data_IF_945371446723
#
_entry.id   IF_945371446723
#
_cell.length_a   1.000
_cell.length_b   1.000
_cell.length_c   1.000
_cell.angle_alpha   90.00
_cell.angle_beta   90.00
_cell.angle_gamma   90.00
#
_symmetry.space_group_name_H-M   'P 1'
#
loop_
_entity.id
_entity.type
_entity.pdbx_description
1 polymer ?
#
# COMPACT_ATOMS: atom_id res chain seq x y z
N UNK A 1 -1.74 46.57 -23.98
CA UNK A 1 -0.37 47.74 -24.64
C UNK A 1 -1.14 48.03 -25.98
N UNK A 2 -1.48 49.19 -26.16
CA UNK A 2 -2.04 49.76 -27.95
C UNK A 2 -0.68 49.74 -28.83
N UNK A 3 -0.40 48.86 -29.45
CA UNK A 3 0.69 49.25 -30.13
C UNK A 3 0.79 50.02 -30.58
N UNK A 4 1.69 51.29 -30.75
CA UNK A 4 2.48 52.09 -31.22
C UNK A 4 2.34 51.77 -32.68
N UNK A 5 1.73 53.00 -33.53
CA UNK A 5 1.57 53.05 -35.05
C UNK A 5 2.94 53.47 -35.45
N UNK A 6 3.83 53.38 -36.16
CA UNK A 6 5.23 53.30 -36.73
C UNK A 6 4.81 54.82 -37.75
N UNK A 7 3.57 55.51 -37.48
CA UNK A 7 3.13 56.37 -38.83
C UNK A 7 2.58 57.58 -37.60
N UNK A 8 2.37 59.34 -38.42
CA UNK A 8 1.76 60.12 -38.00
C UNK A 8 0.16 60.02 -37.82
N UNK A 9 -0.61 60.72 -36.59
CA UNK A 9 -2.21 60.69 -36.74
C UNK A 9 -2.23 61.40 -38.17
N UNK A 10 -1.43 62.46 -38.87
CA UNK A 10 -1.76 62.94 -40.14
C UNK A 10 -1.45 61.74 -41.29
N UNK A 11 -0.58 61.13 -41.02
CA UNK A 11 -0.50 59.81 -42.22
C UNK A 11 -1.75 59.45 -42.01
N UNK A 12 -2.46 58.60 -41.07
CA UNK A 12 -3.51 57.50 -40.68
C UNK A 12 -4.87 58.36 -41.69
N UNK A 13 -4.73 59.97 -40.90
CA UNK A 13 -6.21 60.28 -41.70
C UNK A 13 -5.83 61.17 -43.42
N UNK A 14 -5.26 61.11 -43.96
CA UNK A 14 -4.43 60.87 -44.91
C UNK A 14 -4.54 59.46 -45.87
N UNK A 15 -4.63 58.67 -45.13
CA UNK A 15 -4.98 56.68 -45.77
C UNK A 15 -6.45 56.79 -46.04
N UNK A 16 -6.80 56.42 -46.88
CA UNK A 16 -8.15 56.28 -47.64
C UNK A 16 -8.80 55.69 -46.69
N UNK A 17 -10.36 55.85 -46.41
CA UNK A 17 -11.29 54.92 -45.33
C UNK A 17 -10.91 53.61 -45.33
N UNK A 18 -11.00 52.78 -46.80
CA UNK A 18 -11.10 51.04 -47.24
C UNK A 18 -9.79 50.91 -46.72
N UNK A 19 -8.52 51.45 -46.46
CA UNK A 19 -7.22 50.79 -45.84
C UNK A 19 -7.33 51.08 -44.93
N UNK A 20 -7.36 51.91 -44.31
CA UNK A 20 -7.92 52.55 -43.09
C UNK A 20 -8.85 50.96 -41.85
N UNK A 21 -9.76 50.97 -42.88
CA UNK A 21 -11.07 49.81 -42.58
C UNK A 21 -10.23 48.73 -42.30
N UNK A 22 -9.63 48.20 -43.30
CA UNK A 22 -8.08 46.97 -43.43
C UNK A 22 -7.17 46.96 -42.20
N UNK A 23 -6.20 47.96 -42.34
CA UNK A 23 -5.28 48.17 -40.90
C UNK A 23 -6.06 47.83 -39.87
N UNK A 24 -7.23 48.05 -39.38
CA UNK A 24 -7.78 48.22 -38.44
C UNK A 24 -7.97 46.33 -38.17
N UNK A 25 -8.40 46.11 -39.25
CA UNK A 25 -9.01 44.25 -38.97
C UNK A 25 -7.83 43.63 -38.60
N UNK A 26 -7.04 43.79 -39.90
CA UNK A 26 -5.31 43.53 -39.48
C UNK A 26 -4.85 43.33 -37.80
N UNK A 27 -5.12 44.56 -37.52
CA UNK A 27 -4.57 44.57 -36.29
C UNK A 27 -5.56 43.82 -34.85
N UNK A 28 -7.09 43.62 -35.01
CA UNK A 28 -7.99 42.91 -34.51
C UNK A 28 -7.21 41.20 -34.84
N UNK A 29 -6.90 41.07 -36.22
CA UNK A 29 -6.58 39.63 -36.24
C UNK A 29 -5.36 38.89 -35.31
N UNK A 30 -4.56 39.90 -35.51
CA UNK A 30 -2.93 39.91 -35.11
C UNK A 30 -3.37 39.56 -33.33
N UNK A 31 -4.16 40.85 -32.92
CA UNK A 31 -4.39 40.46 -31.20
C UNK A 31 -5.10 39.24 -31.08
N UNK A 32 -6.03 38.67 -31.78
CA UNK A 32 -6.83 37.14 -31.72
C UNK A 32 -5.30 36.27 -32.16
N UNK A 33 -4.63 36.24 -32.73
CA UNK A 33 -3.88 35.17 -32.80
C UNK A 33 -2.60 35.48 -31.90
N UNK A 34 -2.52 36.32 -31.46
CA UNK A 34 -1.41 36.58 -30.02
C UNK A 34 -2.29 36.13 -28.82
N UNK A 35 -3.77 36.07 -28.63
CA UNK A 35 -3.83 35.64 -27.52
C UNK A 35 -4.52 34.18 -27.66
N UNK A 36 -4.07 33.34 -28.74
CA UNK A 36 -3.93 32.18 -29.36
C UNK A 36 -3.43 31.55 -28.90
N UNK A 37 -1.67 32.34 -29.56
CA UNK A 37 -0.92 31.39 -29.43
C UNK A 37 -0.23 31.26 -27.52
N UNK A 38 -0.45 32.90 -26.98
CA UNK A 38 -0.14 32.79 -25.59
C UNK A 38 -1.20 31.39 -24.95
N UNK A 39 -2.29 31.19 -25.70
CA UNK A 39 -3.47 30.02 -24.83
C UNK A 39 -2.53 28.83 -25.38
N UNK A 40 -1.95 28.68 -26.22
CA UNK A 40 -1.40 27.26 -27.03
C UNK A 40 -0.08 27.00 -26.25
N UNK A 41 0.66 28.13 -25.61
CA UNK A 41 2.14 28.06 -24.72
C UNK A 41 1.90 27.03 -23.71
N UNK A 42 0.29 28.43 -23.14
CA UNK A 42 0.47 27.84 -21.43
C UNK A 42 -0.19 26.28 -21.51
N UNK A 43 -0.88 25.62 -22.46
CA UNK A 43 -1.21 24.57 -22.75
C UNK A 43 -0.50 23.51 -23.23
N UNK A 44 0.69 23.99 -24.39
CA UNK A 44 1.93 23.15 -24.17
C UNK A 44 2.83 22.99 -22.88
N UNK A 45 3.10 24.20 -22.51
CA UNK A 45 3.40 23.47 -21.14
C UNK A 45 3.05 22.88 -20.14
N UNK A 46 1.56 23.11 -19.85
CA UNK A 46 0.60 22.23 -18.67
C UNK A 46 0.85 20.96 -19.15
N UNK A 47 0.86 20.35 -20.22
CA UNK A 47 1.06 18.93 -21.21
C UNK A 47 2.24 18.64 -21.32
N UNK A 48 3.15 19.43 -20.90
CA UNK A 48 4.84 18.62 -20.76
C UNK A 48 5.20 18.86 -19.34
N UNK A 49 4.35 19.01 -18.56
CA UNK A 49 4.12 19.12 -17.31
C UNK A 49 3.75 17.49 -16.75
N UNK A 50 2.51 17.48 -17.55
CA UNK A 50 2.04 16.60 -16.94
C UNK A 50 2.41 15.20 -17.86
N UNK A 51 3.10 14.88 -18.54
CA UNK A 51 3.79 13.87 -19.14
C UNK A 51 5.33 13.43 -18.38
N UNK A 52 6.09 14.82 -18.01
CA UNK A 52 7.12 14.37 -17.09
C UNK A 52 6.73 13.41 -15.39
N UNK A 53 5.16 13.99 -15.07
CA UNK A 53 5.00 13.20 -13.90
C UNK A 53 4.97 12.07 -13.73
N UNK A 54 5.64 11.52 -12.49
CA UNK A 54 6.25 10.04 -12.43
C UNK A 54 6.03 10.14 -10.85
N UNK A 55 5.99 8.91 -10.08
CA UNK A 55 5.87 8.49 -8.73
C UNK A 55 7.19 8.85 -8.05
N UNK A 56 7.86 9.91 -8.36
CA UNK A 56 9.36 10.48 -7.90
C UNK A 56 9.07 11.74 -7.59
N UNK A 57 8.17 12.52 -8.30
CA UNK A 57 8.06 14.20 -8.29
C UNK A 57 7.07 14.57 -8.47
N UNK A 58 5.77 13.14 -7.85
CA UNK A 58 4.75 14.07 -7.81
C UNK A 58 4.04 12.73 -7.17
N UNK A 59 2.56 13.28 -6.62
CA UNK A 59 1.64 11.95 -6.03
C UNK A 59 0.87 10.94 -6.79
N UNK A 60 1.63 10.92 -8.27
CA UNK A 60 1.08 9.58 -8.79
C UNK A 60 1.61 8.08 -8.11
N UNK A 61 1.34 7.21 -7.51
CA UNK A 61 1.05 6.33 -7.56
C UNK A 61 2.04 5.32 -8.17
N UNK A 62 3.31 4.64 -7.45
CA UNK A 62 4.57 3.76 -8.32
C UNK A 62 3.48 2.91 -9.68
N UNK A 63 2.42 2.67 -9.15
CA UNK A 63 1.87 1.74 -10.19
C UNK A 63 1.31 1.97 -11.36
N UNK A 64 1.34 3.38 -11.79
CA UNK A 64 0.79 4.36 -12.60
C UNK A 64 2.15 4.95 -13.81
N UNK A 65 3.43 4.58 -13.38
CA UNK A 65 4.67 4.82 -13.75
C UNK A 65 4.61 3.70 -15.11
N UNK A 66 4.95 4.04 -16.55
CA UNK A 66 5.18 3.14 -17.22
C UNK A 66 6.02 2.46 -16.83
N UNK A 67 6.15 0.71 -17.44
CA UNK A 67 7.15 -0.04 -17.56
C UNK A 67 8.97 0.81 -17.90
N UNK A 68 8.29 1.68 -18.93
CA UNK A 68 9.88 1.86 -19.90
C UNK A 68 10.38 3.03 -18.81
N UNK A 69 9.61 4.36 -18.00
CA UNK A 69 9.90 5.03 -17.22
C UNK A 69 10.60 4.92 -15.86
N UNK A 70 11.13 3.77 -15.78
CA UNK A 70 11.84 4.16 -14.78
C UNK A 70 13.60 4.31 -14.71
N UNK A 71 13.51 5.95 -13.66
CA UNK A 71 14.39 6.38 -14.09
C UNK A 71 15.92 5.99 -13.85
N UNK A 72 16.82 6.36 -14.60
CA UNK A 72 18.54 5.73 -14.56
C UNK A 72 18.75 6.32 -13.34
N UNK A 73 18.27 4.93 -12.30
CA UNK A 73 19.42 5.61 -10.93
C UNK A 73 20.38 6.22 -11.38
N UNK A 74 21.27 7.30 -11.26
CA UNK A 74 22.43 7.30 -11.32
C UNK A 74 23.26 6.79 -10.49
N UNK A 75 23.26 5.52 -10.83
CA UNK A 75 24.33 4.84 -10.12
C UNK A 75 25.59 5.64 -9.91
N UNK A 76 25.22 6.57 -8.91
CA UNK A 76 27.29 6.26 -8.23
C UNK A 76 28.01 4.78 -8.71
N UNK A 77 28.72 5.15 -9.45
CA UNK A 77 29.54 3.75 -9.49
C UNK A 77 30.20 3.23 -8.44
N UNK A 78 29.30 2.30 -7.60
CA UNK A 78 29.60 1.90 -6.05
C UNK A 78 31.04 1.60 -6.41
N UNK A 79 32.26 1.88 -5.67
CA UNK A 79 33.42 1.61 -5.33
C UNK A 79 33.31 -0.11 -4.95
N UNK A 80 32.72 -0.57 -4.58
CA UNK A 80 32.76 -1.95 -4.35
C UNK A 80 32.12 -2.99 -5.74
N UNK A 81 33.02 -3.96 -5.53
CA UNK A 81 32.39 -4.90 -6.70
C UNK A 81 31.27 -5.57 -5.85
N UNK A 82 30.42 -6.18 -6.94
CA UNK A 82 29.34 -6.99 -7.07
C UNK A 82 29.80 -8.04 -6.18
N UNK A 83 28.72 -8.45 -5.14
CA UNK A 83 28.94 -9.65 -4.32
C UNK A 83 29.38 -8.82 -2.68
N UNK A 84 28.93 -9.99 -1.87
CA UNK A 84 29.44 -9.54 -0.04
C UNK A 84 30.43 -8.96 -0.06
N UNK A 85 30.12 -7.62 0.30
CA UNK A 85 31.38 -6.98 0.90
C UNK A 85 32.58 -7.54 1.97
N UNK A 86 33.50 -7.12 2.69
CA UNK A 86 34.25 -7.22 3.77
C UNK A 86 33.51 -7.16 4.76
N UNK A 87 33.10 -7.68 6.02
CA UNK A 87 32.31 -7.83 6.73
C UNK A 87 30.82 -7.80 7.07
N UNK A 88 30.61 -8.46 5.65
CA UNK A 88 28.97 -8.79 5.35
C UNK A 88 29.07 -10.01 6.10
N UNK A 89 27.78 -10.07 6.87
CA UNK A 89 27.32 -11.59 7.42
C UNK A 89 26.76 -12.26 6.62
N UNK A 90 27.15 -13.01 6.33
CA UNK A 90 26.43 -14.44 5.18
C UNK A 90 25.26 -14.70 6.14
N UNK A 91 24.49 -14.93 5.37
CA UNK A 91 22.95 -15.60 5.44
C UNK A 91 23.10 -17.11 5.56
N UNK A 92 23.02 -17.84 6.21
CA UNK A 92 22.88 -19.21 6.65
C UNK A 92 21.59 -19.97 6.55
N UNK A 93 21.46 -21.12 5.95
CA UNK A 93 20.17 -21.64 5.92
C UNK A 93 20.34 -21.96 7.95
N UNK A 94 18.55 -21.28 7.80
CA UNK A 94 18.59 -21.63 9.18
C UNK A 94 18.36 -23.56 9.47
N UNK A 95 18.79 -23.92 10.92
CA UNK A 95 19.01 -25.40 10.52
C UNK A 95 17.58 -25.77 11.34
N UNK A 96 17.06 -26.59 10.85
CA UNK A 96 15.76 -27.10 11.41
C UNK A 96 15.49 -28.43 12.44
N UNK A 97 14.84 -28.64 13.44
CA UNK A 97 14.92 -29.99 14.21
C UNK A 97 14.88 -31.06 12.98
N UNK A 98 15.85 -32.04 13.21
CA UNK A 98 15.91 -33.33 12.01
C UNK A 98 14.85 -34.35 12.37
N UNK A 99 13.93 -34.57 11.81
CA UNK A 99 12.99 -35.43 11.38
C UNK A 99 13.66 -36.86 11.40
N UNK A 100 15.24 -36.58 10.80
CA UNK A 100 15.70 -38.65 10.91
C UNK A 100 17.78 -37.53 10.82
N UNK A 101 18.46 -38.44 11.69
CA UNK A 101 19.95 -38.18 11.59
C UNK A 101 20.44 -39.37 10.88
N UNK A 102 21.19 -38.98 9.92
CA UNK A 102 21.80 -39.76 9.08
C UNK A 102 23.65 -39.88 9.10
N UNK A 103 24.08 -40.85 9.93
CA UNK A 103 25.68 -40.58 10.10
C UNK A 103 26.21 -41.48 8.98
N UNK A 104 26.96 -40.02 8.20
CA UNK A 104 27.81 -40.59 7.07
C UNK A 104 29.34 -40.88 7.32
N UNK A 105 29.73 -42.02 6.88
CA UNK A 105 31.40 -42.74 7.29
C UNK A 105 32.04 -42.54 6.06
N UNK A 106 32.76 -41.99 5.82
CA UNK A 106 33.73 -41.81 4.40
C UNK A 106 34.16 -43.32 4.19
N UNK A 107 33.81 -44.08 3.20
CA UNK A 107 34.40 -45.38 2.55
C UNK A 107 35.29 -45.73 2.48
N UNK A 108 36.58 -44.78 2.28
CA UNK A 108 38.11 -45.25 2.30
C UNK A 108 38.54 -43.73 2.11
N UNK A 109 40.07 -44.05 2.02
CA UNK A 109 40.79 -42.88 1.75
C UNK A 109 41.29 -43.19 -0.01
N UNK A 110 42.09 -41.46 -0.50
CA UNK A 110 42.29 -41.78 -1.84
C UNK A 110 43.47 -42.14 -2.10
N UNK A 111 44.60 -42.68 -0.57
CA UNK A 111 45.30 -43.32 -1.31
C UNK A 111 45.17 -45.30 -1.28
N UNK A 112 44.07 -44.85 -1.30
CA UNK A 112 43.31 -46.93 -1.54
C UNK A 112 43.13 -47.66 -0.32
N UNK A 113 43.24 -46.83 0.91
CA UNK A 113 43.07 -47.35 2.40
C UNK A 113 41.17 -47.36 2.71
N UNK A 114 41.19 -48.52 2.97
CA UNK A 114 39.97 -48.87 3.56
C UNK A 114 38.96 -48.84 4.42
N UNK A 115 39.87 -49.19 5.73
CA UNK A 115 40.24 -48.82 6.44
C UNK A 115 40.68 -47.59 7.38
N UNK A 116 39.48 -47.11 8.34
CA UNK A 116 39.73 -45.65 8.90
C UNK A 116 39.85 -46.33 10.28
N UNK A 117 40.98 -44.86 10.99
CA UNK A 117 40.78 -45.86 12.99
C UNK A 117 39.47 -45.38 13.38
N UNK A 118 39.04 -45.80 13.96
CA UNK A 118 37.68 -45.69 14.36
C UNK A 118 36.93 -44.50 15.53
N UNK A 119 38.02 -43.95 15.91
CA UNK A 119 38.80 -43.16 17.62
C UNK A 119 38.65 -41.83 16.53
N UNK A 120 39.08 -41.79 15.59
CA UNK A 120 39.27 -40.48 14.30
C UNK A 120 38.52 -40.17 14.05
N UNK A 121 36.74 -40.61 13.76
CA UNK A 121 35.96 -40.38 13.30
C UNK A 121 34.92 -39.57 14.47
N UNK A 122 34.99 -37.84 13.93
CA UNK A 122 33.98 -37.19 14.24
C UNK A 122 33.14 -36.49 13.10
N UNK A 123 32.24 -35.65 13.70
CA UNK A 123 31.42 -34.61 12.82
C UNK A 123 32.56 -33.79 12.53
N UNK A 124 32.53 -33.15 11.07
CA UNK A 124 32.73 -31.86 10.86
C UNK A 124 32.36 -30.64 9.94
N UNK A 125 31.27 -31.51 9.44
CA UNK A 125 30.03 -30.50 8.96
C UNK A 125 28.50 -31.33 8.75
N UNK A 126 27.66 -31.02 8.98
CA UNK A 126 26.02 -30.52 9.14
C UNK A 126 25.39 -30.81 7.83
N UNK A 127 25.12 -31.43 6.99
CA UNK A 127 24.29 -31.21 5.48
C UNK A 127 22.56 -31.17 6.12
N UNK A 128 22.02 -30.53 5.75
CA UNK A 128 20.60 -30.39 6.11
C UNK A 128 19.76 -30.09 4.44
N UNK A 129 19.15 -31.60 4.33
CA UNK A 129 18.13 -31.43 3.25
C UNK A 129 16.78 -31.84 3.36
N UNK A 130 16.17 -30.68 3.11
CA UNK A 130 14.80 -30.61 3.81
C UNK A 130 14.06 -31.08 2.47
N UNK A 131 13.14 -32.23 2.54
CA UNK A 131 12.28 -32.66 1.34
C UNK A 131 10.48 -32.67 2.05
N UNK A 132 9.55 -32.19 0.89
CA UNK A 132 8.09 -32.44 1.24
C UNK A 132 7.79 -33.74 0.95
N UNK A 133 7.75 -34.38 2.10
CA UNK A 133 6.27 -35.77 1.88
C UNK A 133 5.82 -35.27 1.33
N UNK A 134 4.59 -36.65 0.25
CA UNK A 134 3.92 -37.10 -0.41
C UNK A 134 2.27 -36.62 0.27
N UNK A 135 1.92 -35.50 -0.01
CA UNK A 135 0.45 -35.03 0.91
C UNK A 135 -0.69 -35.86 0.32
N UNK A 136 -1.30 -36.46 0.94
CA UNK A 136 -2.64 -37.22 1.32
C UNK A 136 -3.65 -36.35 2.09
N UNK A 137 -4.93 -36.05 1.06
CA UNK A 137 -5.75 -35.68 1.46
C UNK A 137 -6.61 -36.64 2.48
N UNK A 138 -6.68 -36.28 3.78
CA UNK A 138 -7.85 -37.63 4.26
C UNK A 138 -9.52 -36.92 4.25
N UNK A 139 -10.04 -38.49 3.21
CA UNK A 139 -11.59 -38.00 2.84
C UNK A 139 -12.42 -39.15 3.75
N UNK A 140 -13.47 -38.58 4.39
CA UNK A 140 -14.04 -39.04 5.42
C UNK A 140 -15.72 -39.22 4.77
N UNK A 141 -15.85 -40.19 4.74
CA UNK A 141 -17.78 -40.85 4.10
C UNK A 141 -18.47 -40.82 5.23
N UNK A 142 -19.85 -40.53 5.44
CA UNK A 142 -20.38 -40.34 6.79
C UNK A 142 -21.94 -40.53 5.83
N UNK A 143 -22.18 -42.03 5.97
CA UNK A 143 -23.57 -42.58 5.48
C UNK A 143 -24.39 -42.14 6.55
N UNK A 144 -25.75 -41.48 5.68
CA UNK A 144 -26.91 -41.36 6.63
C UNK A 144 -27.73 -42.13 6.45
N UNK A 145 -28.09 -42.80 7.27
CA UNK A 145 -29.40 -43.42 7.23
C UNK A 145 -30.40 -42.81 7.68
N UNK A 146 -31.95 -43.66 7.69
CA UNK A 146 -32.93 -43.35 7.68
C UNK A 146 -33.69 -44.52 8.38
N UNK A 147 -34.58 -44.40 9.41
CA UNK A 147 -35.43 -45.42 10.08
C UNK A 147 -36.97 -44.84 9.91
N UNK A 148 -37.97 -45.91 10.65
CA UNK A 148 -39.21 -45.37 10.62
C UNK A 148 -39.33 -45.25 11.88
N UNK A 149 -40.20 -44.34 12.86
CA UNK A 149 -40.30 -44.01 14.23
C UNK A 149 -41.73 -44.94 14.69
N UNK A 150 -41.37 -46.17 15.66
CA UNK A 150 -42.38 -47.46 16.24
C UNK A 150 -43.23 -46.45 16.71
N UNK A 151 -43.27 -45.37 17.17
CA UNK A 151 -44.78 -45.07 17.82
C UNK A 151 -45.77 -43.94 16.81
N UNK A 152 -44.97 -43.34 15.75
CA UNK A 152 -45.86 -42.99 14.87
C UNK A 152 -45.25 -42.80 13.51
N UNK A 153 -45.08 -44.12 13.11
CA UNK A 153 -44.49 -43.93 11.93
C UNK A 153 -43.75 -43.12 10.25
N UNK A 154 -43.39 -42.35 11.22
CA UNK A 154 -42.43 -40.92 10.75
C UNK A 154 -41.11 -41.35 10.21
N UNK A 155 -41.02 -41.13 9.00
CA UNK A 155 -39.78 -41.24 8.54
C UNK A 155 -38.45 -40.55 9.36
N UNK A 156 -37.43 -40.63 10.27
CA UNK A 156 -36.39 -39.97 10.79
C UNK A 156 -34.93 -40.27 9.65
N UNK A 157 -34.75 -39.48 9.59
CA UNK A 157 -33.17 -38.94 8.91
C UNK A 157 -31.92 -38.69 9.53
N UNK A 158 -31.25 -39.31 9.67
CA UNK A 158 -29.56 -39.16 10.32
C UNK A 158 -29.20 -37.62 9.32
N UNK A 159 -28.40 -36.46 10.43
CA UNK A 159 -28.27 -35.17 9.53
C UNK A 159 -26.44 -35.97 10.16
N UNK A 160 -26.20 -34.83 8.81
CA UNK A 160 -24.36 -34.74 8.86
C UNK A 160 -24.07 -33.95 10.28
N UNK A 161 -22.89 -34.39 10.71
CA UNK A 161 -22.17 -33.22 12.18
C UNK A 161 -21.67 -31.93 11.88
N UNK A 162 -22.15 -30.99 12.25
CA UNK A 162 -22.33 -29.96 12.06
C UNK A 162 -21.10 -29.22 11.57
N UNK A 163 -19.79 -29.76 12.15
CA UNK A 163 -18.98 -29.34 11.69
C UNK A 163 -18.45 -29.61 10.43
N UNK A 164 -18.98 -30.26 9.96
CA UNK A 164 -18.64 -31.72 8.37
C UNK A 164 -19.80 -30.87 7.52
N UNK A 165 -20.74 -29.90 7.38
CA UNK A 165 -21.97 -29.76 6.72
C UNK A 165 -21.30 -29.18 5.31
N UNK A 166 -20.48 -28.82 5.77
CA UNK A 166 -19.41 -27.47 4.74
C UNK A 166 -18.81 -28.58 3.40
N UNK A 167 -18.44 -29.72 3.50
CA UNK A 167 -17.67 -30.91 2.70
C UNK A 167 -16.25 -30.62 2.62
N UNK A 168 -15.83 -29.52 3.73
CA UNK A 168 -14.15 -29.21 3.39
C UNK A 168 -14.11 -28.92 5.26
N UNK A 169 -13.12 -29.30 5.63
CA UNK A 169 -12.64 -29.18 6.91
C UNK A 169 -11.59 -27.74 7.01
N UNK A 170 -11.26 -27.13 8.39
CA UNK A 170 -10.91 -25.89 8.62
C UNK A 170 -9.77 -26.12 7.50
N UNK A 171 -8.83 -26.89 8.34
CA UNK A 171 -7.33 -26.49 7.47
C UNK A 171 -7.47 -26.32 5.84
N UNK A 172 -8.18 -27.47 5.42
CA UNK A 172 -8.42 -27.40 4.17
C UNK A 172 -8.82 -26.13 3.75
N UNK A 173 -10.05 -25.23 4.56
CA UNK A 173 -10.64 -24.26 4.25
C UNK A 173 -9.74 -23.20 3.70
N UNK A 174 -8.67 -22.87 5.52
CA UNK A 174 -7.76 -22.11 5.41
C UNK A 174 -6.80 -22.34 4.08
N UNK A 175 -6.02 -23.62 4.02
CA UNK A 175 -5.53 -23.39 2.31
C UNK A 175 -5.65 -23.01 1.47
N UNK A 176 -7.30 -22.71 1.04
CA UNK A 176 -7.71 -22.46 0.18
C UNK A 176 -7.91 -20.46 -0.50
N UNK A 177 -8.47 -20.27 1.56
CA UNK A 177 -8.63 -19.09 1.36
C UNK A 177 -7.21 -18.29 1.83
N UNK A 178 -6.10 -18.79 2.19
CA UNK A 178 -5.09 -18.30 2.33
C UNK A 178 -4.53 -17.76 0.71
N UNK A 179 -4.14 -19.00 -0.05
CA UNK A 179 -4.06 -18.62 -1.26
C UNK A 179 -4.98 -17.91 -2.12
N UNK A 180 -5.97 -17.38 -2.20
CA UNK A 180 -6.98 -16.90 -2.59
C UNK A 180 -6.78 -15.24 -1.99
N UNK A 181 -6.91 -14.92 -0.65
CA UNK A 181 -6.65 -13.66 0.13
C UNK A 181 -5.42 -13.56 0.31
N UNK A 182 -4.37 -13.83 0.51
CA UNK A 182 -3.21 -13.62 1.36
C UNK A 182 -1.75 -13.48 0.30
N UNK A 183 -2.28 -14.66 -1.00
CA UNK A 183 -1.74 -14.70 -2.18
C UNK A 183 -1.74 -14.19 -3.30
N UNK A 184 -3.10 -13.90 -3.20
CA UNK A 184 -4.56 -13.04 -4.09
C UNK A 184 -4.41 -14.17 -5.72
N UNK A 185 -4.30 -15.22 -5.14
CA UNK A 185 -4.43 -16.49 -6.69
C UNK A 185 -5.84 -16.44 -6.97
N UNK A 186 -6.49 -16.21 -8.77
CA UNK A 186 -7.72 -16.88 -8.55
C UNK A 186 -8.25 -17.70 -8.11
N UNK A 187 -9.40 -17.70 -8.39
CA UNK A 187 -9.82 -19.43 -7.98
C UNK A 187 -9.74 -20.34 -8.92
N UNK A 188 -9.29 -20.22 -10.20
CA UNK A 188 -8.88 -21.08 -11.59
C UNK A 188 -7.33 -21.40 -10.84
N UNK A 189 -6.04 -20.86 -10.45
CA UNK A 189 -5.24 -20.85 -9.60
C UNK A 189 -5.61 -21.65 -8.65
N UNK A 190 -6.27 -21.39 -7.49
CA UNK A 190 -6.15 -22.57 -6.16
C UNK A 190 -7.23 -23.85 -6.67
N UNK A 191 -7.88 -23.45 -7.64
CA UNK A 191 -8.60 -24.60 -8.32
C UNK A 191 -7.29 -25.81 -8.78
N UNK A 192 -6.81 -25.43 -9.97
CA UNK A 192 -5.52 -25.72 -10.01
C UNK A 192 -4.45 -27.06 -9.14
N UNK A 193 -4.54 -25.71 -8.19
CA UNK A 193 -3.30 -26.33 -6.56
C UNK A 193 -4.31 -27.51 -5.77
N UNK A 194 -5.16 -27.54 -5.84
CA UNK A 194 -6.01 -28.86 -5.34
C UNK A 194 -6.04 -29.85 -6.31
N UNK A 195 -5.61 -29.69 -7.38
CA UNK A 195 -6.22 -30.82 -8.37
C UNK A 195 -4.28 -31.66 -8.63
N UNK A 196 -3.33 -30.11 -8.65
CA UNK A 196 -2.18 -30.54 -9.08
C UNK A 196 -1.34 -31.45 -7.53
N UNK A 197 -1.87 -30.44 -6.63
CA UNK A 197 -0.71 -30.36 -5.72
C UNK A 197 -1.36 -31.42 -4.55
N UNK A 198 -2.99 -31.25 -4.20
CA UNK A 198 -3.57 -32.16 -2.94
C UNK A 198 -4.44 -33.46 -3.51
N UNK A 199 -4.23 -33.38 -4.93
CA UNK A 199 -4.62 -34.66 -5.46
C UNK A 199 -5.93 -34.86 -5.74
N UNK A 200 -7.21 -33.91 -5.09
CA UNK A 200 -8.44 -33.43 -5.62
C UNK A 200 -9.03 -32.18 -5.98
N UNK A 201 -10.01 -32.93 -6.97
CA UNK A 201 -11.27 -32.35 -7.77
C UNK A 201 -12.06 -31.09 -7.02
N UNK A 202 -11.80 -29.63 -7.04
CA UNK A 202 -13.08 -28.63 -6.92
C UNK A 202 -13.30 -27.91 -7.72
N UNK A 203 -15.00 -27.61 -7.74
CA UNK A 203 -15.24 -26.15 -8.77
C UNK A 203 -15.03 -24.91 -8.17
N UNK A 204 -14.66 -24.04 -8.98
CA UNK A 204 -15.01 -22.74 -8.56
C UNK A 204 -15.69 -22.40 -7.76
N UNK A 205 -17.29 -22.54 -7.97
CA UNK A 205 -17.82 -22.36 -7.08
C UNK A 205 -17.84 -23.16 -5.94
N UNK A 206 -16.87 -24.19 -5.37
CA UNK A 206 -17.36 -24.71 -4.29
C UNK A 206 -15.61 -24.23 -3.32
N UNK A 207 -14.78 -23.42 -4.37
CA UNK A 207 -13.53 -22.52 -3.55
C UNK A 207 -14.88 -21.19 -2.99
N UNK A 208 -15.55 -20.58 -3.79
CA UNK A 208 -15.96 -19.20 -3.74
C UNK A 208 -16.85 -19.78 -2.39
N UNK A 209 -17.63 -20.95 -2.15
CA UNK A 209 -18.43 -21.05 -0.98
C UNK A 209 -17.72 -21.48 0.34
N UNK A 210 -16.32 -21.97 0.23
CA UNK A 210 -15.55 -21.90 0.79
C UNK A 210 -14.63 -20.51 1.54
N UNK A 211 -14.24 -19.39 0.72
CA UNK A 211 -14.65 -18.18 0.93
C UNK A 211 -15.21 -17.59 1.53
N UNK A 212 -16.70 -17.46 1.00
CA UNK A 212 -17.77 -17.18 1.39
C UNK A 212 -17.91 -17.12 3.34
N UNK A 213 -17.78 -18.73 3.73
CA UNK A 213 -17.79 -19.14 4.69
C UNK A 213 -15.97 -18.75 5.94
N UNK A 214 -15.48 -18.46 5.23
CA UNK A 214 -13.88 -17.97 5.74
C UNK A 214 -14.03 -16.94 5.87
N UNK A 215 -14.72 -15.87 5.41
CA UNK A 215 -15.43 -14.84 5.48
C UNK A 215 -15.80 -14.17 6.89
N UNK A 216 -17.00 -15.48 6.65
CA UNK A 216 -17.77 -15.09 7.83
C UNK A 216 -16.75 -15.11 9.13
N UNK A 217 -16.06 -16.63 9.37
CA UNK A 217 -15.67 -16.97 10.32
C UNK A 217 -14.09 -15.75 11.07
N UNK A 218 -13.80 -15.07 10.12
CA UNK A 218 -12.69 -13.91 10.40
C UNK A 218 -13.25 -12.30 10.59
N UNK A 219 -14.70 -12.50 10.81
CA UNK A 219 -15.27 -11.18 10.85
C UNK A 219 -15.14 -10.79 12.24
N UNK A 220 -15.56 -11.79 13.62
CA UNK A 220 -14.94 -11.12 14.60
C UNK A 220 -13.34 -10.89 14.68
N UNK A 221 -12.32 -11.42 14.05
CA UNK A 221 -11.24 -10.87 13.85
C UNK A 221 -10.75 -9.34 13.00
N UNK A 222 -11.70 -9.33 12.45
CA UNK A 222 -11.70 -8.02 12.19
C UNK A 222 -12.56 -6.94 12.30
N UNK A 223 -13.49 -7.33 13.06
CA UNK A 223 -13.81 -6.00 13.79
C UNK A 223 -13.28 -5.60 15.36
N UNK A 224 -12.88 -6.70 15.64
CA UNK A 224 -11.34 -6.79 16.69
C UNK A 224 -10.27 -5.61 16.52
N UNK A 225 -9.97 -6.15 14.97
CA UNK A 225 -9.18 -5.25 14.30
C UNK A 225 -9.32 -3.71 14.51
N UNK A 226 -10.30 -3.45 14.04
CA UNK A 226 -10.91 -2.04 13.81
C UNK A 226 -10.98 -1.12 15.53
N UNK A 227 -11.31 -2.11 15.94
CA UNK A 227 -11.64 -1.74 17.83
C UNK A 227 -10.50 -1.33 18.20
N UNK A 228 -9.06 -1.96 18.15
CA UNK A 228 -8.01 -1.94 18.63
C UNK A 228 -7.06 -0.42 17.55
N UNK A 229 -7.77 -0.44 16.28
CA UNK A 229 -6.98 0.39 15.45
C UNK A 229 -8.03 1.75 16.43
N UNK A 230 -8.59 1.96 16.54
CA UNK A 230 -9.53 3.15 17.27
C UNK A 230 -9.33 3.23 18.72
N UNK A 231 -8.64 2.73 19.24
CA UNK A 231 -8.02 2.45 20.37
C UNK A 231 -6.58 3.23 20.60
N UNK A 232 -6.18 3.39 19.42
CA UNK A 232 -4.72 3.74 19.33
C UNK A 232 -4.37 5.11 19.38
N UNK A 233 -3.66 5.39 20.14
CA UNK A 233 -3.08 6.90 20.28
C UNK A 233 -2.89 7.89 19.07
N UNK A 234 -2.27 7.23 18.00
CA UNK A 234 -1.66 7.44 16.66
C UNK A 234 -1.95 6.34 15.14
N UNK A 235 -2.88 6.94 14.80
CA UNK A 235 -3.07 6.18 13.18
C UNK A 235 -2.57 7.17 12.19
N UNK A 236 -1.77 6.32 11.14
CA UNK A 236 -1.94 6.45 9.84
C UNK A 236 -3.02 6.44 8.92
N UNK A 237 -3.54 7.28 8.24
CA UNK A 237 -4.49 7.14 7.26
C UNK A 237 -3.99 6.94 5.68
N UNK A 238 -4.54 6.81 5.13
CA UNK A 238 -4.67 6.34 3.37
C UNK A 238 -5.45 6.04 2.67
N UNK A 239 -5.87 6.07 0.87
CA UNK A 239 -6.72 5.39 0.74
C UNK A 239 -6.26 5.24 -1.18
N UNK A 240 -6.69 3.97 -1.58
CA UNK A 240 -6.51 4.09 -3.08
C UNK A 240 -8.02 3.64 -3.34
N UNK A 241 -7.93 3.91 -4.83
CA UNK A 241 -8.91 3.09 -5.74
C UNK A 241 -9.34 1.87 -5.53
N UNK A 242 -10.30 1.42 -5.48
CA UNK A 242 -11.06 0.28 -5.82
C UNK A 242 -12.07 -0.10 -6.42
N UNK A 243 -12.42 -1.02 -7.20
CA UNK A 243 -13.52 -1.46 -8.50
C UNK A 243 -14.35 -2.48 -7.65
N UNK A 244 -15.57 -2.17 -7.99
CA UNK A 244 -16.78 -3.28 -7.91
C UNK A 244 -17.78 -2.72 -8.94
N UNK A 245 -17.51 -4.14 -10.05
CA UNK A 245 -18.39 -4.70 -10.87
C UNK A 245 -18.11 -3.37 -11.81
N UNK A 246 -16.88 -2.99 -11.67
CA UNK A 246 -16.43 -1.89 -12.44
C UNK A 246 -16.56 -0.53 -12.73
N UNK A 247 -17.77 -0.66 -11.58
CA UNK A 247 -17.86 0.96 -10.81
C UNK A 247 -16.87 1.60 -9.38
N UNK A 248 -16.06 2.84 -9.45
CA UNK A 248 -14.88 2.98 -8.70
C UNK A 248 -15.23 2.77 -7.44
N UNK A 249 -14.88 2.86 -6.83
CA UNK A 249 -14.64 2.78 -5.24
C UNK A 249 -13.53 2.86 -4.30
N UNK A 250 -13.23 2.83 -3.07
CA UNK A 250 -11.82 3.19 -2.48
C UNK A 250 -11.85 2.52 -1.31
N UNK A 251 -10.69 1.72 -1.73
CA UNK A 251 -10.09 0.99 -0.11
C UNK A 251 -9.11 1.80 0.57
N UNK A 252 -9.97 2.42 2.02
CA UNK A 252 -9.60 3.01 2.90
C UNK A 252 -8.40 2.01 4.17
N UNK A 253 -7.46 2.58 4.55
CA UNK A 253 -7.04 1.88 5.40
C UNK A 253 -6.47 2.89 6.85
N UNK A 254 -6.64 2.31 8.00
CA UNK A 254 -6.13 2.90 9.44
C UNK A 254 -4.90 2.02 9.98
N UNK A 255 -3.80 2.43 10.04
CA UNK A 255 -2.46 1.64 10.41
C UNK A 255 -1.98 2.12 11.81
N UNK A 256 -1.55 1.41 12.72
CA UNK A 256 -0.51 1.80 13.29
C UNK A 256 0.47 0.81 13.52
N UNK A 257 1.68 0.77 14.95
CA UNK A 257 2.93 -0.24 14.78
C UNK A 257 2.31 -1.72 14.77
N UNK A 258 1.07 -2.09 14.84
CA UNK A 258 0.44 -3.53 15.36
C UNK A 258 -0.58 -3.45 14.79
N UNK A 259 -1.63 -2.79 14.32
CA UNK A 259 -2.63 -3.76 13.42
C UNK A 259 -3.01 -2.32 12.23
N UNK A 260 -3.72 -3.30 11.10
CA UNK A 260 -4.20 -2.21 9.79
C UNK A 260 -5.44 -2.78 9.56
N UNK A 261 -6.05 -1.79 9.30
CA UNK A 261 -7.76 -2.07 9.44
C UNK A 261 -8.08 -1.39 8.13
N UNK A 262 -8.68 -2.32 7.26
CA UNK A 262 -9.35 -1.87 6.18
C UNK A 262 -10.97 -2.07 5.86
N UNK A 263 -11.26 -0.81 4.83
CA UNK A 263 -12.29 -0.71 4.59
C UNK A 263 -13.19 -0.04 2.91
N UNK A 264 -13.44 -0.33 2.44
CA UNK A 264 -14.31 -0.61 0.90
C UNK A 264 -15.43 0.24 1.13
N UNK A 265 -15.28 1.89 0.53
CA UNK A 265 -16.41 2.45 0.53
C UNK A 265 -17.11 3.10 -0.92
N UNK A 266 -17.99 3.51 -1.31
CA UNK A 266 -18.11 3.88 -2.47
C UNK A 266 -17.48 5.32 -2.95
N UNK A 267 -17.54 6.29 -1.93
CA UNK A 267 -16.90 7.33 -2.45
C UNK A 267 -15.62 7.55 -1.44
N UNK A 268 -14.89 8.70 -2.53
CA UNK A 268 -13.51 9.14 -1.88
C UNK A 268 -13.80 10.84 -0.70
N UNK A 269 -14.72 10.39 0.43
CA UNK A 269 -15.47 11.97 1.06
C UNK A 269 -15.16 11.24 2.81
N UNK A 270 -15.15 12.78 3.45
CA UNK A 270 -15.13 13.07 4.19
C UNK A 270 -16.35 12.01 5.65
N UNK A 271 -17.08 11.69 4.79
CA UNK A 271 -18.13 10.67 5.56
C UNK A 271 -17.74 9.33 5.43
N UNK A 272 -16.74 8.83 4.69
CA UNK A 272 -16.28 7.78 4.75
C UNK A 272 -14.92 7.62 5.77
N UNK A 273 -14.31 8.81 5.42
CA UNK A 273 -13.26 8.84 6.78
C UNK A 273 -13.58 8.90 7.51
N UNK A 274 -14.91 9.64 8.37
CA UNK A 274 -15.51 9.51 9.52
C UNK A 274 -15.97 8.09 9.69
N UNK A 275 -16.87 7.53 8.99
CA UNK A 275 -17.62 6.17 9.20
C UNK A 275 -15.66 4.87 9.53
N UNK A 276 -14.50 5.45 8.71
CA UNK A 276 -13.34 4.14 9.03
C UNK A 276 -12.92 4.57 10.94
N UNK A 277 -12.86 6.17 10.94
CA UNK A 277 -12.51 6.32 11.97
C UNK A 277 -13.21 6.24 13.40
N UNK A 278 -14.50 6.57 13.14
CA UNK A 278 -16.41 6.49 13.52
C UNK A 278 -15.29 7.39 15.05
N UNK A 279 -15.26 7.43 16.04
CA UNK A 279 -15.29 8.51 17.48
C UNK A 279 -13.82 8.49 17.69
N UNK A 280 -12.86 7.72 17.23
CA UNK A 280 -11.31 8.11 17.15
C UNK A 280 -11.02 9.66 17.06
N UNK A 281 -10.16 10.21 18.15
CA UNK A 281 -9.68 11.31 18.05
C UNK A 281 -8.46 11.15 18.45
N UNK A 282 -7.36 10.60 18.15
CA UNK A 282 -5.86 10.46 18.10
C UNK A 282 -4.90 11.38 17.29
N UNK A 283 -4.01 11.12 16.80
CA UNK A 283 -2.94 11.80 16.29
C UNK A 283 -3.05 11.00 15.21
N UNK A 284 -3.02 12.25 13.92
CA UNK A 284 -3.53 11.31 12.52
C UNK A 284 -2.35 11.66 11.68
N UNK A 285 -1.74 10.78 11.30
CA UNK A 285 -0.99 10.59 10.19
C UNK A 285 -1.05 10.84 8.50
N UNK A 286 -1.27 11.48 8.21
CA UNK A 286 -1.90 11.75 6.39
C UNK A 286 -1.09 12.59 5.61
N UNK A 287 -1.55 12.46 3.94
CA UNK A 287 -1.22 13.33 3.17
C UNK A 287 -2.01 14.01 3.20
N UNK A 288 -1.65 15.10 2.39
CA UNK A 288 -2.70 16.95 2.11
C UNK A 288 -3.92 17.03 1.50
N UNK A 289 -4.72 15.43 1.51
CA UNK A 289 -5.53 15.51 0.75
C UNK A 289 -6.96 16.36 2.03
N UNK A 290 -7.42 17.13 1.39
CA UNK A 290 -8.58 17.74 2.10
C UNK A 290 -9.48 17.76 2.88
N UNK A 291 -9.47 16.40 2.81
CA UNK A 291 -10.21 15.55 4.28
C UNK A 291 -9.87 15.66 5.66
N UNK A 292 -8.42 15.68 5.50
CA UNK A 292 -7.60 15.39 6.43
C UNK A 292 -7.10 16.52 7.18
N UNK A 293 -7.25 17.69 6.38
CA UNK A 293 -6.32 19.26 6.26
C UNK A 293 -6.87 19.79 7.76
N UNK A 294 -8.66 19.48 7.73
CA UNK A 294 -9.38 20.21 9.53
C UNK A 294 -9.47 18.86 10.37
N UNK A 295 -7.94 18.42 10.73
CA UNK A 295 -8.34 17.08 11.66
C UNK A 295 -8.91 17.60 13.17
N UNK A 296 -9.34 17.22 14.07
CA UNK A 296 -9.70 18.23 15.25
C UNK A 296 -8.70 18.06 16.48
N UNK A 297 -7.44 16.71 16.20
CA UNK A 297 -6.66 17.35 17.02
C UNK A 297 -5.20 17.18 16.23
N UNK A 298 -4.14 16.79 16.87
CA UNK A 298 -2.82 17.06 16.26
C UNK A 298 -2.93 15.95 14.80
N UNK A 299 -2.15 16.45 13.88
CA UNK A 299 -2.02 15.81 12.76
C UNK A 299 -0.81 15.84 11.93
N UNK A 300 0.15 15.07 11.94
CA UNK A 300 1.02 14.67 11.63
C UNK A 300 1.01 14.54 9.47
N UNK A 301 1.71 15.98 8.96
CA UNK A 301 1.89 15.87 7.00
C UNK A 301 2.70 14.52 7.12
N UNK A 302 2.43 14.04 5.94
CA UNK A 302 3.24 13.19 5.61
C UNK A 302 4.18 13.91 4.73
N UNK A 303 5.66 13.89 5.25
CA UNK A 303 6.85 14.31 4.51
C UNK A 303 6.98 14.30 3.38
N UNK A 304 7.18 12.98 3.21
CA UNK A 304 7.63 12.12 1.96
C UNK A 304 6.63 12.57 1.00
N UNK A 305 5.60 12.92 0.73
CA UNK A 305 4.49 13.27 -0.30
C UNK A 305 4.90 15.11 -0.80
N UNK A 306 5.27 16.14 0.42
CA UNK A 306 5.94 17.09 0.52
C UNK A 306 7.36 16.80 -0.63
N UNK A 307 8.19 16.44 0.01
CA UNK A 307 9.74 16.16 -0.39
C UNK A 307 9.74 15.57 -2.32
N UNK A 308 8.35 14.83 -2.36
CA UNK A 308 7.78 14.41 -3.93
C UNK A 308 7.59 15.51 -4.60
N UNK A 309 6.32 16.72 -3.82
CA UNK A 309 5.79 17.66 -4.98
C UNK A 309 7.34 18.86 -4.87
N UNK A 310 7.86 18.80 -4.32
CA UNK A 310 9.09 19.92 -3.72
C UNK A 310 10.21 19.46 -5.33
N UNK A 311 10.71 18.23 -5.17
CA UNK A 311 11.56 17.64 -6.18
C UNK A 311 10.64 17.85 -8.09
N UNK A 312 9.37 17.31 -7.95
CA UNK A 312 8.63 17.62 -9.08
C UNK A 312 8.84 19.41 -9.13
N UNK A 313 8.94 20.75 -8.50
CA UNK A 313 9.07 21.96 -8.59
C UNK A 313 10.82 22.24 -9.11
N UNK A 314 11.59 21.34 -8.57
CA UNK A 314 13.02 21.33 -8.37
C UNK A 314 13.35 20.84 -10.21
N UNK A 315 12.61 20.35 -10.67
CA UNK A 315 12.44 19.72 -11.77
C UNK A 315 11.79 20.60 -13.41
N UNK A 316 11.26 21.61 -12.79
CA UNK A 316 10.92 22.62 -13.61
C UNK A 316 11.95 23.41 -14.26
N UNK A 317 11.34 23.93 -15.80
CA UNK A 317 12.53 24.90 -16.68
C UNK A 317 12.12 26.24 -16.42
N UNK A 318 10.98 26.68 -15.24
CA UNK A 318 10.81 27.93 -15.14
C UNK A 318 11.88 28.41 -14.01
N UNK A 319 12.98 29.16 -13.83
CA UNK A 319 14.26 29.32 -12.82
C UNK A 319 13.34 29.75 -11.39
N UNK A 320 12.57 30.87 -11.59
CA UNK A 320 11.93 30.70 -9.98
C UNK A 320 11.47 29.65 -9.63
N UNK A 321 10.49 28.53 -9.92
CA UNK A 321 9.83 27.65 -9.90
C UNK A 321 10.99 27.16 -9.26
N UNK A 322 12.31 26.53 -10.24
CA UNK A 322 12.82 25.84 -9.54
C UNK A 322 13.56 26.29 -8.30
N UNK A 323 14.00 26.91 -8.78
CA UNK A 323 14.83 27.54 -7.43
C UNK A 323 14.09 27.46 -5.90
N UNK A 324 12.40 27.59 -5.70
CA UNK A 324 11.92 27.76 -5.14
C UNK A 324 11.95 25.71 -4.30
N UNK A 325 11.69 25.14 -5.53
CA UNK A 325 11.97 23.68 -5.24
C UNK A 325 12.79 22.99 -4.95
N UNK A 326 14.36 23.49 -5.27
CA UNK A 326 15.45 23.10 -4.56
C UNK A 326 15.56 23.45 -3.44
N UNK A 327 14.92 24.64 -2.82
CA UNK A 327 15.23 25.20 -1.65
C UNK A 327 14.50 24.77 -0.40
N UNK A 328 12.79 24.80 -0.72
CA UNK A 328 12.11 23.75 -0.14
C UNK A 328 12.48 22.34 -0.11
N UNK A 329 12.80 21.12 -0.71
CA UNK A 329 13.44 20.35 -0.72
C UNK A 329 14.21 20.07 0.44
N UNK A 330 15.53 21.02 0.13
CA UNK A 330 16.74 20.95 1.37
C UNK A 330 15.76 20.98 2.60
N UNK A 331 14.66 21.99 3.07
CA UNK A 331 14.43 22.25 4.45
C UNK A 331 13.58 21.03 4.65
N UNK A 332 12.62 20.05 3.82
CA UNK A 332 11.58 19.50 3.89
C UNK A 332 12.92 18.06 4.44
N UNK A 333 14.00 18.01 3.97
CA UNK A 333 14.85 16.81 3.37
C UNK A 333 15.86 16.75 4.85
N UNK A 334 15.86 18.11 4.78
CA UNK A 334 16.66 18.35 6.76
C UNK A 334 15.86 18.21 7.98
N UNK A 335 14.31 18.37 7.61
CA UNK A 335 13.02 18.09 8.86
C UNK A 335 13.47 17.01 8.75
N UNK A 336 13.11 16.13 7.76
CA UNK A 336 12.89 14.52 7.71
C UNK A 336 14.10 13.31 8.69
N UNK A 337 15.15 14.32 7.96
CA UNK A 337 16.85 13.73 9.06
C UNK A 337 16.20 13.70 10.23
N UNK A 338 15.59 14.59 10.58
CA UNK A 338 15.80 15.33 12.65
C UNK A 338 14.28 13.84 13.19
N UNK A 339 14.06 12.55 12.44
CA UNK A 339 13.51 11.86 12.98
C UNK A 339 15.04 10.96 13.54
N UNK A 340 16.11 11.20 13.33
CA UNK A 340 16.59 9.97 13.43
C UNK A 340 17.77 11.18 14.35
N UNK A 341 17.92 12.16 14.37
CA UNK A 341 19.26 13.11 14.94
C UNK A 341 18.14 14.68 15.17
N UNK A 342 17.41 14.56 16.55
CA UNK A 342 16.61 15.80 16.93
C UNK A 342 17.60 17.15 16.81
N UNK A 343 16.91 18.07 16.37
CA UNK A 343 18.43 19.39 16.37
C UNK A 343 18.36 20.04 17.59
N UNK A 344 19.31 20.79 17.38
CA UNK A 344 19.46 22.07 18.94
C UNK A 344 18.76 23.07 18.81
N UNK A 345 18.07 23.61 19.76
CA UNK A 345 17.48 25.03 19.59
C UNK A 345 17.78 26.13 18.23
N UNK A 346 19.67 26.10 18.10
CA UNK A 346 19.86 27.36 16.90
C UNK A 346 19.66 26.89 15.80
N UNK A 347 19.77 25.64 15.65
CA UNK A 347 19.42 24.53 14.18
C UNK A 347 18.06 24.84 14.09
N UNK A 348 17.34 24.58 14.83
CA UNK A 348 15.69 24.57 14.91
C UNK A 348 15.38 25.75 14.46
N UNK A 349 16.03 27.24 15.14
CA UNK A 349 15.62 28.84 15.20
C UNK A 349 15.94 29.21 14.06
N UNK A 350 17.13 28.24 13.11
CA UNK A 350 18.05 28.49 12.04
C UNK A 350 17.00 28.36 10.77
N UNK A 351 16.23 26.95 10.83
CA UNK A 351 15.56 25.99 9.93
C UNK A 351 13.92 27.07 9.88
N UNK A 352 13.51 27.27 11.10
CA UNK A 352 12.38 27.56 11.25
C UNK A 352 12.37 28.84 10.40
N UNK A 353 13.35 30.08 10.66
CA UNK A 353 13.24 31.51 9.99
C UNK A 353 13.67 30.97 8.89
N UNK A 354 14.28 30.67 7.67
CA UNK A 354 14.38 30.06 6.79
C UNK A 354 13.59 29.43 5.94
N UNK A 355 12.70 28.78 6.57
CA UNK A 355 11.39 27.82 6.50
C UNK A 355 10.55 29.24 6.02
N UNK A 356 9.84 30.00 7.05
CA UNK A 356 9.12 30.95 6.87
C UNK A 356 9.35 32.21 5.63
N UNK A 357 10.82 32.50 5.60
CA UNK A 357 10.86 33.17 4.68
C UNK A 357 10.80 32.61 3.28
N UNK A 358 10.92 31.36 3.36
CA UNK A 358 10.98 30.98 1.82
C UNK A 358 9.40 31.12 1.45
N UNK A 359 8.79 30.60 2.30
CA UNK A 359 7.18 30.54 2.32
C UNK A 359 6.46 31.95 1.74
N UNK A 360 7.06 32.86 2.48
CA UNK A 360 6.59 34.46 2.64
C UNK A 360 6.73 34.68 1.26
N UNK A 361 8.34 34.46 0.43
CA UNK A 361 8.74 35.41 -0.64
C UNK A 361 7.89 34.36 -1.88
N UNK A 362 7.04 33.60 -1.50
CA UNK A 362 5.95 32.39 -2.78
C UNK A 362 5.01 32.57 -2.30
N UNK A 363 4.37 32.69 -1.34
CA UNK A 363 3.28 32.42 -1.28
C UNK A 363 2.16 33.28 -2.07
N UNK A 364 2.22 34.62 -2.57
CA UNK A 364 1.91 35.48 -3.41
C UNK A 364 1.75 35.21 -4.54
N UNK A 365 2.67 34.22 -5.23
CA UNK A 365 2.36 34.04 -6.51
C UNK A 365 1.18 33.03 -7.07
N UNK A 366 1.45 33.28 -8.13
CA UNK A 366 -0.20 32.11 -8.58
C UNK A 366 0.42 31.28 -9.59
N UNK A 367 1.41 30.68 -9.53
CA UNK A 367 1.87 29.23 -9.81
C UNK A 367 2.00 27.76 -9.10
N UNK A 368 3.14 27.30 -9.53
CA UNK A 368 2.74 25.84 -8.69
C UNK A 368 3.38 26.04 -7.35
N UNK A 369 4.78 26.88 -7.32
CA UNK A 369 5.27 27.39 -6.23
C UNK A 369 4.55 28.59 -5.12
N UNK A 370 3.72 28.84 -5.47
CA UNK A 370 2.88 29.59 -4.32
C UNK A 370 1.54 28.84 -4.19
N UNK A 371 1.35 27.72 -4.79
CA UNK A 371 0.26 26.74 -4.11
C UNK A 371 0.87 25.81 -3.52
N UNK A 372 2.14 25.83 -3.42
CA UNK A 372 2.60 24.67 -2.14
C UNK A 372 3.02 25.98 -1.24
N UNK A 373 3.85 26.60 -1.36
CA UNK A 373 3.98 27.73 -0.23
C UNK A 373 2.69 28.11 0.66
N UNK A 374 1.73 27.94 0.08
CA UNK A 374 0.61 28.40 0.92
C UNK A 374 -0.15 27.19 1.52
N UNK A 375 0.04 25.68 0.74
CA UNK A 375 -0.40 24.66 1.06
C UNK A 375 0.48 24.30 2.96
N UNK A 376 1.48 24.75 2.51
CA UNK A 376 2.52 24.25 3.59
C UNK A 376 2.43 25.23 4.48
N UNK A 377 2.31 26.54 3.90
CA UNK A 377 1.98 27.80 5.55
C UNK A 377 0.68 26.93 6.53
N UNK A 378 -0.12 27.12 5.19
CA UNK A 378 -2.19 26.60 5.82
C UNK A 378 -1.83 25.10 7.71
N UNK A 379 -0.56 24.62 7.66
CA UNK A 379 -0.22 23.50 7.75
C UNK A 379 0.67 22.97 8.46
N UNK A 380 1.57 24.57 8.64
CA UNK A 380 2.53 24.55 9.21
C UNK A 380 3.18 23.83 10.60
N UNK A 381 2.30 24.11 11.23
CA UNK A 381 2.30 22.78 12.84
C UNK A 381 2.22 21.76 12.50
N UNK A 382 1.59 20.99 11.28
CA UNK A 382 1.63 19.72 11.11
C UNK A 382 2.92 19.25 10.75
N UNK A 383 3.82 19.87 9.75
CA UNK A 383 4.81 19.37 9.96
C UNK A 383 6.31 18.40 10.72
N UNK A 384 6.33 18.66 12.09
CA UNK A 384 6.75 18.23 12.90
C UNK A 384 6.41 17.69 14.00
N UNK A 385 5.10 17.45 14.32
CA UNK A 385 4.46 16.50 15.42
C UNK A 385 5.58 15.29 15.67
N UNK A 386 5.90 14.84 14.61
CA UNK A 386 7.19 14.12 15.16
C UNK A 386 7.99 14.16 16.46
N UNK A 387 8.66 15.06 15.82
CA UNK A 387 9.69 16.18 16.77
C UNK A 387 8.95 16.28 18.56
N UNK A 388 8.20 16.59 18.39
CA UNK A 388 7.26 16.57 19.89
C UNK A 388 6.73 15.30 20.56
N UNK A 389 6.25 14.46 19.52
CA UNK A 389 6.31 12.99 19.81
C UNK A 389 6.63 12.38 19.15
N UNK A 390 7.62 11.32 20.03
CA UNK A 390 8.31 10.32 19.27
C UNK A 390 7.82 8.90 19.04
N UNK A 391 6.09 8.54 19.20
CA UNK A 391 5.66 7.84 18.53
C UNK A 391 5.19 8.19 17.27
N UNK A 392 5.13 9.52 16.93
CA UNK A 392 5.03 9.94 15.68
C UNK A 392 5.80 9.45 14.33
N UNK A 393 5.43 9.03 13.06
CA UNK A 393 6.13 9.16 11.85
C UNK A 393 6.23 9.99 11.65
N UNK A 394 7.50 10.72 10.93
CA UNK A 394 7.36 11.97 9.97
C UNK A 394 6.90 11.46 8.43
N UNK A 395 6.32 10.20 8.30
CA UNK A 395 5.77 9.88 7.08
C UNK A 395 4.49 8.69 7.49
N UNK A 396 4.01 8.81 6.09
CA UNK A 396 2.77 7.91 6.61
C UNK A 396 2.90 6.41 5.36
N UNK A 397 4.60 5.91 5.53
CA UNK A 397 4.43 4.94 4.37
C UNK A 397 4.21 3.50 5.03
N UNK A 398 3.88 4.05 6.41
CA UNK A 398 3.48 2.65 6.72
C UNK A 398 1.67 2.15 5.97
N UNK A 399 1.04 3.43 6.07
CA UNK A 399 -0.34 2.89 5.30
C UNK A 399 0.17 2.82 3.69
N UNK A 400 1.00 3.48 3.33
CA UNK A 400 1.36 3.14 2.30
C UNK A 400 1.47 1.86 1.75
N UNK A 401 2.28 1.05 2.61
CA UNK A 401 2.92 0.22 2.69
C UNK A 401 1.66 -1.34 3.26
N UNK A 402 1.19 -1.44 3.34
CA UNK A 402 -0.13 -1.95 3.84
C UNK A 402 -1.08 -1.94 2.87
N UNK A 403 -1.89 -0.46 2.01
CA UNK A 403 -2.26 -0.32 0.83
C UNK A 403 -1.44 -1.19 -0.35
N UNK A 404 -0.04 -1.70 -0.91
CA UNK A 404 0.74 -1.56 -1.86
C UNK A 404 0.10 -3.64 -2.31
N UNK A 405 -0.56 -4.28 -1.19
CA UNK A 405 -1.01 -5.72 -1.69
C UNK A 405 -1.88 -5.31 -2.49
N UNK A 406 -2.72 -4.15 -1.83
CA UNK A 406 -4.13 -4.56 -2.33
C UNK A 406 -4.44 -3.98 -3.72
N UNK A 407 -3.18 -3.11 -3.98
CA UNK A 407 -2.65 -2.25 -5.28
C UNK A 407 -2.30 -3.18 -6.50
N UNK A 408 -1.88 -4.12 -5.72
CA UNK A 408 -1.25 -5.38 -6.67
C UNK A 408 -2.12 -6.42 -6.93
N UNK A 409 -3.18 -6.64 -5.84
CA UNK A 409 -4.50 -7.36 -6.20
C UNK A 409 -5.31 -7.18 -7.66
N UNK A 410 -5.83 -5.41 -7.02
CA UNK A 410 -6.40 -4.78 -8.06
C UNK A 410 -5.94 -4.63 -9.25
N UNK A 411 -4.64 -4.89 -9.55
CA UNK A 411 -4.61 -4.77 -10.76
C UNK A 411 -4.41 -6.27 -11.63
N UNK A 412 -4.29 -7.20 -10.61
CA UNK A 412 -4.55 -8.81 -11.12
C UNK A 412 -6.20 -8.95 -11.32
N UNK A 413 -7.10 -8.28 -10.44
CA UNK A 413 -8.03 -9.34 -10.57
C UNK A 413 -9.74 -8.25 -11.00
N UNK A 414 -8.49 -6.41 -11.68
CA UNK A 414 -9.88 -5.96 -11.61
C UNK A 414 -10.88 -5.39 -10.36
N UNK A 415 -10.46 -5.93 -9.11
CA UNK A 415 -11.18 -5.18 -8.32
C UNK A 415 -12.44 -6.67 -7.97
N UNK A 416 -13.37 -6.45 -7.51
CA UNK A 416 -14.63 -7.48 -6.85
C UNK A 416 -15.51 -7.22 -7.78
N UNK A 417 -16.56 -8.10 -7.71
CA UNK A 417 -17.86 -7.78 -8.32
C UNK A 417 -18.96 -8.19 -7.66
N UNK A 418 -19.05 -8.23 -6.17
CA UNK A 418 -20.70 -7.98 -5.31
C UNK A 418 -19.63 -7.44 -3.78
N UNK A 419 -20.51 -7.23 -3.73
CA UNK A 419 -20.60 -6.78 -1.64
C UNK A 419 -20.34 -7.74 -0.74
N UNK A 420 -20.16 -8.98 -0.81
CA UNK A 420 -19.50 -10.00 -0.60
C UNK A 420 -17.89 -10.32 -0.79
N UNK A 421 -17.80 -10.06 -2.17
CA UNK A 421 -16.48 -9.69 -2.52
C UNK A 421 -15.70 -8.77 -1.75
N UNK A 422 -16.10 -7.37 -1.30
CA UNK A 422 -15.82 -6.05 -0.98
C UNK A 422 -15.42 -6.92 0.90
N UNK A 423 -16.39 -7.67 1.42
CA UNK A 423 -16.18 -7.80 2.48
C UNK A 423 -15.29 -8.78 2.93
N UNK A 424 -14.74 -9.40 1.51
CA UNK A 424 -13.50 -10.57 2.05
C UNK A 424 -12.34 -9.78 1.76
N UNK A 425 -12.25 -8.98 0.75
CA UNK A 425 -11.10 -8.23 0.64
C UNK A 425 -11.20 -7.47 1.82
N UNK A 426 -11.53 -6.70 2.41
CA UNK A 426 -11.55 -6.10 3.98
C UNK A 426 -11.12 -7.02 5.34
N UNK A 427 -11.48 -7.73 5.37
CA UNK A 427 -11.36 -8.48 6.28
C UNK A 427 -9.96 -9.45 6.28
N UNK A 428 -9.62 -10.02 4.86
CA UNK A 428 -8.72 -10.91 4.60
C UNK A 428 -7.13 -10.19 4.79
N UNK A 429 -7.61 -8.85 4.21
CA UNK A 429 -6.43 -7.56 4.21
C UNK A 429 -6.16 -7.18 5.37
N UNK A 430 -6.72 -6.80 6.46
CA UNK A 430 -6.61 -6.26 7.91
C UNK A 430 -6.21 -7.72 8.54
N UNK A 431 -6.51 -9.10 8.45
CA UNK A 431 -5.72 -9.91 9.11
C UNK A 431 -4.66 -10.26 8.44
N UNK A 432 -4.18 -10.24 7.38
CA UNK A 432 -3.41 -10.20 6.72
C UNK A 432 -1.98 -9.40 7.52
N UNK A 433 -2.26 -8.04 6.72
CA UNK A 433 -1.22 -6.68 7.46
C UNK A 433 -1.56 -6.95 8.88
N UNK A 434 -2.65 -7.22 9.51
CA UNK A 434 -2.09 -6.81 10.99
C UNK A 434 -1.30 -8.31 11.52
N UNK A 435 -1.49 -9.80 10.87
CA UNK A 435 -0.42 -10.71 11.26
C UNK A 435 0.55 -10.44 10.70
N UNK A 436 1.53 -9.89 9.35
CA UNK A 436 2.38 -9.23 9.13
C UNK A 436 3.30 -8.39 10.06
N UNK A 437 2.69 -7.21 10.43
CA UNK A 437 3.29 -6.04 11.61
C UNK A 437 3.41 -6.69 12.78
N UNK A 438 3.01 -7.97 12.84
CA UNK A 438 3.01 -8.75 13.98
C UNK A 438 4.09 -10.07 14.25
N UNK A 439 4.80 -10.10 12.94
CA UNK A 439 5.24 -11.24 12.39
C UNK A 439 5.22 -13.05 13.06
N UNK A 440 2.99 -12.96 12.91
CA UNK A 440 2.61 -13.95 13.21
C UNK A 440 1.74 -14.90 11.93
N UNK A 441 1.96 -15.88 11.45
CA UNK A 441 1.85 -16.77 10.53
C UNK A 441 -0.16 -16.70 10.08
N UNK A 442 -0.38 -16.42 9.47
CA UNK A 442 -1.88 -16.35 8.95
C UNK A 442 -2.67 -17.80 8.95
N UNK A 443 -1.83 -18.60 8.12
CA UNK A 443 -2.86 -19.68 8.42
C UNK A 443 -3.08 -20.29 9.92
N UNK A 444 -2.43 -20.72 10.33
CA UNK A 444 -2.83 -21.41 11.78
C UNK A 444 -4.15 -20.35 12.43
N UNK A 445 -4.10 -18.53 11.96
CA UNK A 445 -5.10 -18.23 12.72
C UNK A 445 -6.10 -18.07 12.25
N UNK A 446 -6.34 -18.50 10.65
CA UNK A 446 -7.47 -19.14 9.58
C UNK A 446 -7.94 -20.61 9.89
N UNK A 447 -7.42 -21.28 10.23
CA UNK A 447 -7.26 -22.98 11.09
C UNK A 447 -8.16 -22.37 12.20
N UNK A 448 -7.93 -21.89 12.97
CA UNK A 448 -8.51 -21.70 14.61
C UNK A 448 -10.04 -20.72 14.16
N UNK A 449 -10.07 -19.40 13.16
CA UNK A 449 -10.92 -19.14 13.19
C UNK A 449 -12.49 -19.89 12.42
N UNK A 450 -12.00 -20.39 11.26
CA UNK A 450 -13.10 -21.58 10.76
C UNK A 450 -13.47 -22.73 11.68
N UNK A 451 -12.69 -23.33 12.35
CA UNK A 451 -12.40 -24.05 13.26
C UNK A 451 -13.70 -23.76 14.12
N UNK A 452 -13.50 -22.54 15.03
CA UNK A 452 -14.38 -22.00 15.99
C UNK A 452 -16.04 -21.65 15.61
N UNK A 453 -15.67 -20.71 14.04
CA UNK A 453 -16.66 -20.43 13.57
C UNK A 453 -17.94 -22.10 12.80
N UNK A 454 -17.13 -23.45 12.47
CA UNK A 454 -17.92 -24.52 12.46
C UNK A 454 -18.74 -25.36 13.84
N UNK A 455 -17.76 -24.67 15.33
CA UNK A 455 -18.66 -24.80 16.66
C UNK A 455 -19.40 -23.87 16.88
N UNK A 456 -19.67 -22.91 16.34
CA UNK A 456 -20.52 -21.57 16.88
C UNK A 456 -19.82 -21.31 17.87
N UNK A 457 -18.81 -21.21 17.83
CA UNK A 457 -17.81 -20.60 18.88
C UNK A 457 -17.04 -18.99 18.33
N UNK A 458 -17.06 -18.35 19.21
CA UNK A 458 -15.90 -16.74 18.91
C UNK A 458 -14.14 -17.62 18.42
N UNK A 459 -13.50 -17.45 17.97
CA UNK A 459 -12.36 -17.41 17.62
C UNK A 459 -11.56 -16.83 18.85
N UNK A 460 -9.97 -16.93 18.76
CA UNK A 460 -9.11 -16.73 19.73
C UNK A 460 -8.88 -15.30 19.56
N UNK A 461 -9.40 -13.71 20.06
CA UNK A 461 -9.06 -12.44 19.35
C UNK A 461 -8.09 -12.26 20.52
N UNK A 462 -7.42 -12.87 21.72
CA UNK A 462 -6.30 -12.33 22.47
C UNK A 462 -5.02 -12.06 21.89
N UNK A 463 -5.26 -12.53 20.51
CA UNK A 463 -3.43 -12.12 19.66
C UNK A 463 -3.78 -10.69 19.08
N UNK A 464 -5.04 -10.55 19.17
CA UNK A 464 -5.22 -8.93 17.91
C UNK A 464 -4.98 -8.05 19.31
N UNK A 465 -5.73 -8.12 20.52
CA UNK A 465 -5.51 -6.99 21.59
C UNK A 465 -4.34 -6.48 21.55
N UNK A 466 -4.34 -5.41 22.22
CA UNK A 466 -3.13 -4.68 22.52
C UNK A 466 -3.07 -4.11 24.15
N UNK A 467 -2.26 -3.84 24.48
CA UNK A 467 -1.82 -3.36 25.81
C UNK A 467 -1.39 -1.97 25.40
N UNK A 468 -1.88 -1.05 25.45
CA UNK A 468 -1.66 0.55 25.06
C UNK A 468 -1.17 1.61 26.02
#
# INVERSE_FOLDING_TARGET
MEAKRPFTQLDWFSTPESVRAYIVHLEQLIGQMQRRLDLLEKRTEKLEVESKKNSQNSSKPPSSDSPYSKPKKKTKKSKCKRGAQKGHKGHQQQMLEPTKIENIIPKGCDCGGLVLDPDSIKPFYTHQHIELPEIKVNVTHYILNQGKCQCCGKTVKAKVPAECTGGYGSRLSAVISELSGSHGASRETVQDFCQSVLGFPISTGGIQRVIDRTSNAIEPIYNEIGEQARKAKVNGVDETSWFKSGKLQWLWTMTNNVVAFFMIHPNRSKEAFLQLIDDWKGILISDNYGVYVNWVNKRQTCLAHLIRKAKGLAERENESIRNFGECILKELQLLCHWSKKPPNEKQWTDFYSRLLLLLMLHEGADDEAGRLARSIGKELESLWVFLEINVVDPTNNRSERALRFAVLWRKRSNGTQSGKGNRWVERILSLKQTCRMRALPVFPILVNAIDAYFKDQTPDLQWVAVNY
#
